data_IF_339688403617
#
_entry.id   IF_339688403617
#
_cell.length_a   1.000
_cell.length_b   1.000
_cell.length_c   1.000
_cell.angle_alpha   90.00
_cell.angle_beta   90.00
_cell.angle_gamma   90.00
#
_symmetry.space_group_name_H-M   'P 1'
#
loop_
_entity.id
_entity.type
_entity.pdbx_description
1 polymer ?
#
# COMPACT_ATOMS: atom_id res chain seq x y z
N UNK A 1 -28.96 18.54 -31.36
CA UNK A 1 -27.80 18.79 -32.20
C UNK A 1 -27.16 19.53 -31.18
N UNK A 2 -26.14 19.11 -30.76
CA UNK A 2 -25.10 19.59 -29.49
C UNK A 2 -24.09 20.43 -30.28
N UNK A 3 -23.66 21.50 -29.85
CA UNK A 3 -22.79 22.47 -30.80
C UNK A 3 -21.52 22.33 -30.83
N UNK A 4 -20.95 21.65 -32.23
CA UNK A 4 -19.55 21.25 -31.70
C UNK A 4 -18.35 22.43 -30.90
N UNK A 5 -18.78 23.61 -31.56
CA UNK A 5 -18.09 24.46 -30.58
C UNK A 5 -17.91 24.56 -28.79
N UNK A 6 -18.63 23.96 -28.38
CA UNK A 6 -18.31 23.08 -26.91
C UNK A 6 -17.10 22.13 -27.00
N UNK A 7 -17.08 21.23 -28.16
CA UNK A 7 -16.22 19.97 -27.77
C UNK A 7 -14.63 20.67 -27.64
N UNK A 8 -14.53 21.99 -28.27
CA UNK A 8 -13.09 22.34 -28.28
C UNK A 8 -12.62 22.46 -26.74
N UNK A 9 -13.92 23.41 -26.58
CA UNK A 9 -13.15 23.92 -25.24
C UNK A 9 -13.03 22.92 -24.32
N UNK A 10 -14.34 22.02 -24.19
CA UNK A 10 -14.25 20.93 -23.09
C UNK A 10 -12.77 20.15 -23.79
N UNK A 11 -12.39 19.89 -25.04
CA UNK A 11 -11.56 19.08 -24.88
C UNK A 11 -9.93 19.56 -24.65
N UNK A 12 -10.01 21.31 -24.92
CA UNK A 12 -8.69 21.67 -24.45
C UNK A 12 -8.36 21.99 -23.34
N UNK A 13 -9.79 21.83 -21.90
CA UNK A 13 -9.87 22.02 -20.60
C UNK A 13 -9.39 20.69 -20.03
N UNK A 14 -9.84 19.42 -20.30
CA UNK A 14 -9.35 18.35 -20.47
C UNK A 14 -8.16 17.94 -20.25
N UNK A 15 -7.57 18.64 -21.55
CA UNK A 15 -5.69 17.87 -21.64
C UNK A 15 -5.36 19.23 -20.47
N UNK A 16 -5.98 20.41 -20.34
CA UNK A 16 -4.90 21.21 -19.60
C UNK A 16 -4.94 20.24 -18.11
N UNK A 17 -6.17 19.83 -18.01
CA UNK A 17 -6.14 19.37 -16.61
C UNK A 17 -5.22 17.84 -16.24
N UNK A 18 -5.48 17.06 -17.14
CA UNK A 18 -4.46 15.77 -17.77
C UNK A 18 -3.47 16.00 -17.55
N UNK A 19 -3.02 16.95 -18.10
CA UNK A 19 -1.10 17.49 -18.32
C UNK A 19 -0.79 17.72 -16.84
N UNK A 20 -1.65 18.99 -16.17
CA UNK A 20 -1.54 19.34 -14.70
C UNK A 20 -1.11 18.14 -13.68
N UNK A 21 -2.79 17.07 -14.05
CA UNK A 21 -2.75 16.23 -13.19
C UNK A 21 -1.60 15.07 -13.01
N UNK A 22 -1.20 14.85 -14.40
CA UNK A 22 0.26 13.97 -14.03
C UNK A 22 1.47 14.79 -13.18
N UNK A 23 1.71 15.87 -13.53
CA UNK A 23 2.78 16.26 -12.94
C UNK A 23 2.48 16.89 -11.68
N UNK A 24 1.30 16.96 -10.72
CA UNK A 24 0.60 16.96 -9.83
C UNK A 24 1.19 15.33 -9.33
N UNK A 25 0.19 14.32 -9.80
CA UNK A 25 0.39 12.91 -9.11
C UNK A 25 1.47 12.58 -8.54
N UNK A 26 2.63 13.07 -10.03
CA UNK A 26 4.10 12.41 -9.68
C UNK A 26 4.62 13.01 -8.62
N UNK A 27 4.46 14.77 -8.33
CA UNK A 27 5.26 15.07 -6.85
C UNK A 27 4.56 14.79 -5.81
N UNK A 28 3.23 14.56 -6.20
CA UNK A 28 2.68 13.82 -4.90
C UNK A 28 3.06 12.07 -4.64
N UNK A 29 3.29 11.76 -5.81
CA UNK A 29 4.17 9.90 -5.47
C UNK A 29 5.55 10.32 -4.81
N UNK A 30 6.30 11.05 -5.43
CA UNK A 30 7.59 11.18 -4.71
C UNK A 30 7.44 11.74 -2.66
N UNK A 31 6.27 12.42 -2.35
CA UNK A 31 5.90 12.50 -1.44
C UNK A 31 5.68 11.53 -0.37
N UNK A 32 5.08 10.72 -1.28
CA UNK A 32 4.04 9.45 -0.90
C UNK A 32 5.07 8.29 -0.96
N UNK A 33 6.19 8.31 -1.76
CA UNK A 33 7.70 7.47 -1.02
C UNK A 33 8.47 8.38 -0.18
N UNK A 34 8.65 8.86 0.22
CA UNK A 34 9.27 9.72 1.09
C UNK A 34 8.41 9.70 3.00
N UNK A 35 7.27 9.62 2.86
CA UNK A 35 6.28 9.31 3.76
C UNK A 35 6.41 7.48 4.18
N UNK A 36 6.21 6.70 3.39
CA UNK A 36 6.13 5.51 3.13
C UNK A 36 7.68 4.62 3.57
N UNK A 37 8.62 5.75 3.65
CA UNK A 37 9.96 5.37 4.04
C UNK A 37 9.70 5.19 5.45
N UNK A 38 9.46 5.51 6.43
CA UNK A 38 8.93 5.39 8.11
C UNK A 38 8.36 3.68 7.92
N UNK A 39 7.78 3.08 6.94
CA UNK A 39 7.69 1.68 6.96
C UNK A 39 8.71 0.55 6.86
N UNK A 40 9.46 0.94 6.07
CA UNK A 40 11.23 0.65 6.01
C UNK A 40 11.77 0.35 7.10
N UNK A 41 11.57 2.10 8.04
CA UNK A 41 12.67 2.50 9.50
C UNK A 41 11.83 1.53 10.31
N UNK A 42 10.63 1.40 10.26
CA UNK A 42 9.69 0.36 11.19
C UNK A 42 9.56 -1.17 10.89
N UNK A 43 10.46 -1.52 9.71
CA UNK A 43 10.45 -3.10 9.54
C UNK A 43 11.01 -3.73 10.54
N UNK A 44 10.95 -5.18 10.94
CA UNK A 44 11.77 -6.07 10.84
C UNK A 44 12.84 -6.05 10.82
N UNK A 45 14.38 -6.02 11.53
CA UNK A 45 15.69 -6.03 10.46
C UNK A 45 15.94 -7.31 9.57
N UNK A 46 16.38 -6.93 8.58
CA UNK A 46 16.92 -7.33 7.54
C UNK A 46 18.15 -8.82 7.23
N UNK A 47 17.49 -9.37 7.74
CA UNK A 47 19.00 -10.67 8.07
C UNK A 47 19.94 -11.12 7.12
N UNK A 48 19.01 -10.76 5.30
CA UNK A 48 20.00 -11.12 4.35
C UNK A 48 19.71 -10.06 3.09
N UNK A 49 20.58 -10.09 2.40
CA UNK A 49 20.32 -9.26 1.06
C UNK A 49 19.82 -9.16 0.61
N UNK A 50 18.91 -10.79 0.07
CA UNK A 50 17.68 -11.12 -0.67
C UNK A 50 16.48 -10.17 -0.15
N UNK A 51 16.12 -10.43 1.44
CA UNK A 51 15.15 -9.77 2.18
C UNK A 51 15.38 -8.05 2.44
N UNK A 52 16.64 -7.89 1.83
CA UNK A 52 16.73 -6.07 2.05
C UNK A 52 16.10 -5.78 0.84
N UNK A 53 16.80 -6.34 -0.34
CA UNK A 53 16.51 -5.44 -2.03
C UNK A 53 14.62 -5.90 -2.06
N UNK A 54 13.98 -7.06 -1.36
CA UNK A 54 12.95 -7.54 -1.67
C UNK A 54 11.74 -6.22 -0.95
N UNK A 55 12.28 -6.03 0.43
CA UNK A 55 11.82 -4.70 1.63
C UNK A 55 12.20 -3.16 0.50
N UNK A 56 12.96 -2.80 -0.30
CA UNK A 56 13.54 -1.97 -0.91
C UNK A 56 12.31 -1.86 -2.50
N UNK A 57 12.10 -2.66 -3.07
CA UNK A 57 11.45 -2.78 -4.25
C UNK A 57 9.72 -3.02 -3.83
N UNK A 58 9.62 -3.42 -2.82
CA UNK A 58 8.03 -3.62 -2.23
C UNK A 58 8.16 -2.21 -1.95
N UNK A 59 8.71 -1.43 -1.45
CA UNK A 59 8.50 0.00 -0.68
C UNK A 59 8.26 0.50 -1.85
N UNK A 60 8.82 0.45 -3.00
CA UNK A 60 8.93 1.48 -4.23
C UNK A 60 7.73 1.63 -4.69
N UNK A 61 7.48 -0.15 -5.18
CA UNK A 61 6.37 -0.50 -6.28
C UNK A 61 5.22 -0.74 -5.19
N UNK A 62 5.28 -0.93 -3.91
CA UNK A 62 3.87 -0.91 -3.49
C UNK A 62 3.24 0.66 -2.74
N UNK A 63 4.08 1.56 -2.70
CA UNK A 63 3.60 3.34 -2.05
C UNK A 63 3.33 3.92 -3.79
N UNK A 64 4.13 3.63 -4.57
CA UNK A 64 3.69 4.46 -5.99
C UNK A 64 2.25 3.72 -6.31
N UNK A 65 2.43 2.30 -6.63
CA UNK A 65 0.91 1.46 -6.81
C UNK A 65 -0.23 2.67 -6.13
N UNK A 66 -0.23 2.21 -5.01
CA UNK A 66 -1.40 3.12 -4.18
C UNK A 66 -1.57 4.30 -4.46
N UNK A 67 -0.55 5.33 -4.76
CA UNK A 67 -0.40 6.70 -5.25
C UNK A 67 -1.00 6.90 -6.63
N UNK A 68 -0.77 5.88 -7.14
CA UNK A 68 -1.81 5.43 -8.60
C UNK A 68 -2.72 5.14 -8.87
N UNK A 69 -3.45 3.97 -7.60
CA UNK A 69 -4.75 4.02 -7.83
C UNK A 69 -5.01 5.27 -6.95
N UNK A 70 -5.51 5.92 -6.09
CA UNK A 70 -5.48 6.75 -5.75
C UNK A 70 -5.78 8.11 -6.92
N UNK A 71 -4.86 8.49 -7.40
CA UNK A 71 -5.13 8.94 -9.07
C UNK A 71 -5.59 8.80 -9.93
N UNK A 72 -6.20 7.59 -9.79
CA UNK A 72 -7.00 6.88 -11.12
C UNK A 72 -8.26 7.09 -10.69
N UNK A 73 -8.62 6.19 -9.34
CA UNK A 73 -9.75 6.71 -8.66
C UNK A 73 -10.42 8.13 -8.06
N UNK A 74 -9.64 9.13 -7.96
CA UNK A 74 -10.20 10.27 -7.43
C UNK A 74 -9.96 11.24 -8.57
N UNK A 75 -8.36 11.04 -8.50
CA UNK A 75 -8.51 12.66 -9.85
C UNK A 75 -8.74 12.56 -11.05
N UNK A 76 -8.47 11.32 -11.47
CA UNK A 76 -8.42 11.24 -13.16
C UNK A 76 -10.01 11.35 -13.55
N UNK A 77 -11.01 10.81 -12.81
CA UNK A 77 -12.55 11.06 -13.41
C UNK A 77 -12.83 12.75 -12.80
N UNK A 78 -12.09 13.28 -12.16
CA UNK A 78 -12.27 14.98 -11.78
C UNK A 78 -12.27 15.55 -13.34
N UNK A 79 -11.29 15.19 -14.24
CA UNK A 79 -10.67 15.83 -14.95
C UNK A 79 -11.46 16.05 -16.41
N UNK A 80 -12.86 15.33 -16.09
CA UNK A 80 -14.18 15.49 -16.85
C UNK A 80 -14.78 16.63 -16.67
N UNK A 81 -14.76 17.24 -15.45
CA UNK A 81 -15.31 18.21 -14.71
C UNK A 81 -15.63 19.52 -15.82
N UNK A 82 -14.38 20.00 -16.58
CA UNK A 82 -14.55 20.75 -17.18
C UNK A 82 -14.20 22.06 -16.97
N UNK A 83 -13.91 22.39 -15.35
CA UNK A 83 -13.09 23.60 -15.13
C UNK A 83 -12.17 23.56 -14.06
N UNK A 84 -11.00 24.28 -14.85
CA UNK A 84 -9.94 23.84 -13.91
C UNK A 84 -9.29 23.81 -12.62
N UNK A 85 -10.43 25.72 -12.72
CA UNK A 85 -9.93 25.83 -11.30
C UNK A 85 -10.24 24.87 -10.14
N UNK A 86 -11.68 24.32 -10.16
CA UNK A 86 -12.23 23.61 -9.52
C UNK A 86 -11.17 21.83 -9.29
N UNK A 87 -11.16 21.84 -10.39
CA UNK A 87 -10.43 20.39 -10.10
C UNK A 87 -8.81 20.46 -9.60
N UNK A 88 -8.18 21.72 -9.73
CA UNK A 88 -6.96 22.00 -8.92
C UNK A 88 -7.18 22.04 -7.11
N UNK A 89 -8.60 22.61 -7.05
CA UNK A 89 -8.78 23.00 -5.06
C UNK A 89 -9.25 21.57 -5.25
N UNK A 90 -10.08 21.09 -5.67
CA UNK A 90 -10.57 19.28 -5.45
C UNK A 90 -9.24 18.76 -5.25
N UNK A 91 -8.61 18.69 -6.53
CA UNK A 91 -7.20 17.93 -6.24
C UNK A 91 -6.26 17.65 -5.37
N UNK A 92 -5.49 19.54 -4.96
CA UNK A 92 -5.11 19.48 -3.72
C UNK A 92 -6.11 18.91 -2.67
N UNK A 93 -7.52 18.78 -2.15
CA UNK A 93 -8.01 18.82 -0.94
C UNK A 93 -7.26 16.97 -1.10
N UNK A 94 -7.93 16.39 -1.66
CA UNK A 94 -7.76 15.10 -1.81
C UNK A 94 -6.14 14.56 -1.15
N UNK A 95 -5.35 14.82 -1.89
CA UNK A 95 -3.83 14.94 -1.61
C UNK A 95 -3.92 15.22 -0.42
N UNK A 96 -4.03 16.28 -0.06
CA UNK A 96 -3.95 16.64 1.78
C UNK A 96 -4.50 15.28 2.72
N UNK A 97 -5.63 15.30 1.99
CA UNK A 97 -6.65 13.77 2.87
C UNK A 97 -5.73 12.81 2.75
N UNK A 98 -5.48 12.37 1.52
CA UNK A 98 -4.58 10.95 1.74
C UNK A 98 -3.20 10.98 2.10
N UNK A 99 -2.08 12.15 2.25
CA UNK A 99 -1.06 12.29 2.67
C UNK A 99 -1.61 12.13 4.21
N UNK A 100 -2.50 12.77 5.26
CA UNK A 100 -3.03 12.89 6.13
C UNK A 100 -2.86 11.18 6.52
N UNK A 101 -3.86 10.53 5.89
CA UNK A 101 -3.94 9.37 5.81
C UNK A 101 -3.01 8.53 5.98
N UNK A 102 -2.11 8.21 5.17
CA UNK A 102 -0.84 7.79 5.44
C UNK A 102 -0.02 8.00 5.84
N UNK A 103 0.33 9.66 6.53
CA UNK A 103 0.69 9.38 8.45
C UNK A 103 0.28 8.86 8.94
N UNK A 104 -1.00 8.84 9.41
CA UNK A 104 -1.57 8.34 10.22
C UNK A 104 -1.46 6.63 10.40
N UNK A 105 -1.18 6.10 9.67
CA UNK A 105 -1.44 4.47 9.12
C UNK A 105 0.39 4.25 9.69
N UNK A 106 1.40 5.18 8.61
CA UNK A 106 2.17 5.38 9.09
C UNK A 106 3.28 5.44 10.72
N UNK A 107 2.26 6.27 11.22
CA UNK A 107 2.25 6.26 12.90
C UNK A 107 1.63 5.18 13.75
N UNK A 108 0.76 4.55 13.16
CA UNK A 108 0.04 3.07 13.76
C UNK A 108 1.17 2.22 13.70
N UNK A 109 2.13 2.28 12.23
CA UNK A 109 2.64 1.21 12.13
C UNK A 109 3.74 0.96 12.86
N UNK A 110 4.49 2.37 12.90
CA UNK A 110 5.68 2.49 13.90
C UNK A 110 5.69 2.26 15.38
N UNK A 111 3.94 2.81 15.67
CA UNK A 111 4.66 2.42 16.95
C UNK A 111 2.98 1.22 17.68
N UNK A 112 2.39 0.59 16.90
CA UNK A 112 2.25 -0.98 17.63
C UNK A 112 2.07 -1.86 16.11
N UNK A 113 2.88 -1.53 15.00
CA UNK A 113 3.15 -2.56 13.77
C UNK A 113 1.55 -2.89 13.14
N UNK A 114 0.40 -2.04 13.59
CA UNK A 114 -0.38 -2.32 12.66
C UNK A 114 -1.05 -1.19 11.67
N UNK A 115 -1.56 -1.82 10.71
CA UNK A 115 -2.16 -1.05 9.40
C UNK A 115 -3.49 -0.36 10.13
N UNK A 116 -4.15 1.10 9.08
CA UNK A 116 -5.18 1.69 9.50
C UNK A 116 -6.32 0.23 8.64
N UNK A 117 -7.13 0.13 9.65
CA UNK A 117 -8.32 -0.39 9.29
C UNK A 117 -9.52 -0.29 9.60
N UNK A 118 -10.51 -0.22 8.97
CA UNK A 118 -11.96 -0.61 9.63
C UNK A 118 -12.41 -0.21 11.17
N UNK A 119 -12.21 -1.56 11.86
CA UNK A 119 -11.50 -1.93 13.21
C UNK A 119 -10.59 -1.10 13.81
N UNK A 120 -9.62 -0.47 13.40
CA UNK A 120 -8.87 0.09 14.14
C UNK A 120 -9.05 1.71 13.96
N UNK A 121 -9.88 1.75 13.31
CA UNK A 121 -10.47 3.06 12.76
C UNK A 121 -11.92 3.56 13.61
N UNK A 122 -12.10 2.51 14.19
CA UNK A 122 -13.83 2.35 15.13
C UNK A 122 -12.89 2.48 16.40
N UNK A 123 -11.80 1.93 16.66
CA UNK A 123 -11.27 1.77 17.82
C UNK A 123 -10.80 2.97 18.41
N UNK A 124 -10.12 3.79 17.30
CA UNK A 124 -9.43 4.59 17.40
C UNK A 124 -10.49 6.23 17.70
N UNK A 125 -12.28 6.31 17.00
CA UNK A 125 -12.70 6.80 17.30
C UNK A 125 -13.79 6.94 18.64
N UNK A 126 -13.73 5.22 18.99
CA UNK A 126 -14.52 5.49 20.45
C UNK A 126 -13.75 5.21 21.38
N UNK A 127 -12.56 4.64 21.78
CA UNK A 127 -11.37 4.62 22.93
C UNK A 127 -10.77 5.94 22.80
N UNK A 128 -11.04 6.67 23.94
CA UNK A 128 -10.05 7.71 24.31
C UNK A 128 -8.15 7.78 24.52
N UNK A 129 -8.47 6.78 25.52
CA UNK A 129 -7.07 6.27 26.10
C UNK A 129 -6.31 5.50 24.70
N UNK A 130 -6.95 4.62 23.97
CA UNK A 130 -6.15 4.40 22.79
C UNK A 130 -5.64 5.63 21.98
N UNK A 131 -6.51 6.77 21.67
CA UNK A 131 -5.93 7.84 20.87
C UNK A 131 -4.90 8.61 21.67
N UNK A 132 -5.23 8.84 23.14
CA UNK A 132 -4.09 9.65 23.69
C UNK A 132 -2.91 8.92 24.13
N UNK A 133 -2.83 7.19 24.10
CA UNK A 133 -1.58 6.82 23.99
C UNK A 133 -1.00 6.76 22.46
N UNK A 134 -1.35 6.96 21.44
CA UNK A 134 -0.49 6.93 19.93
C UNK A 134 -0.12 8.35 20.20
N UNK A 135 -0.66 9.40 21.04
CA UNK A 135 0.00 10.92 20.47
C UNK A 135 0.00 11.58 19.23
N UNK A 136 -1.16 11.94 19.00
CA UNK A 136 -1.19 12.48 17.30
C UNK A 136 -0.87 13.72 17.80
N UNK A 137 -0.32 14.52 18.36
CA UNK A 137 -0.11 16.09 18.15
C UNK A 137 0.38 16.58 16.78
N UNK A 138 1.77 15.80 16.97
CA UNK A 138 2.57 16.13 15.39
C UNK A 138 1.32 15.99 14.39
N UNK A 139 0.33 15.86 13.99
CA UNK A 139 -0.41 15.47 12.96
C UNK A 139 -1.31 17.45 12.77
N UNK A 140 -1.15 18.36 13.71
CA UNK A 140 -1.63 19.60 13.48
C UNK A 140 -0.83 20.37 12.83
N UNK A 141 1.17 19.92 13.17
CA UNK A 141 1.99 20.53 12.27
C UNK A 141 2.12 19.92 10.70
N UNK A 142 2.03 18.48 11.00
CA UNK A 142 1.99 18.13 9.70
C UNK A 142 0.80 18.36 8.79
N UNK A 143 -0.11 18.42 8.94
CA UNK A 143 -1.34 19.00 7.89
C UNK A 143 -0.85 19.94 7.27
N UNK A 144 -0.20 21.50 8.52
CA UNK A 144 -0.09 22.42 7.95
C UNK A 144 0.79 22.84 6.80
N UNK A 145 1.97 21.93 6.86
CA UNK A 145 3.23 20.93 6.14
C UNK A 145 2.65 20.55 4.71
N UNK A 146 1.94 19.89 4.95
CA UNK A 146 1.24 19.05 3.80
C UNK A 146 0.58 19.89 2.67
N UNK A 147 -0.61 20.88 3.55
CA UNK A 147 -1.33 21.99 2.64
C UNK A 147 0.11 22.72 1.94
N UNK A 148 1.17 23.60 2.91
CA UNK A 148 2.00 24.35 2.53
C UNK A 148 2.80 23.47 0.98
N UNK A 149 3.03 22.19 0.83
CA UNK A 149 3.74 21.02 -0.24
C UNK A 149 2.68 21.14 -1.06
N UNK A 150 0.97 20.95 -0.88
CA UNK A 150 0.12 20.63 -1.95
C UNK A 150 0.31 21.80 -2.43
N UNK A 151 0.36 23.40 -2.33
CA UNK A 151 0.17 24.65 -3.09
C UNK A 151 1.37 24.86 -3.92
N UNK A 152 2.60 24.27 -3.19
CA UNK A 152 3.83 24.72 -3.95
C UNK A 152 3.79 23.60 -5.19
N UNK A 153 3.53 22.25 -4.82
CA UNK A 153 3.46 21.01 -5.88
C UNK A 153 2.43 21.34 -7.41
N UNK A 154 0.87 22.40 -6.40
CA UNK A 154 -0.12 22.89 -7.94
C UNK A 154 0.80 23.96 -8.54
N UNK A 155 1.19 24.49 -8.03
CA UNK A 155 1.91 25.67 -8.48
C UNK A 155 3.05 25.34 -9.37
N UNK A 156 3.87 24.72 -9.10
CA UNK A 156 4.95 23.34 -9.78
C UNK A 156 4.51 23.23 -10.88
N UNK A 157 3.14 22.55 -10.89
CA UNK A 157 2.47 21.47 -12.23
C UNK A 157 1.76 22.98 -12.95
N UNK A 158 1.63 23.51 -12.12
CA UNK A 158 0.90 25.15 -12.90
C UNK A 158 1.81 25.15 -14.34
N UNK A 159 3.37 25.66 -13.33
CA UNK A 159 4.63 26.17 -14.43
C UNK A 159 4.34 25.46 -15.89
N UNK A 160 4.35 24.21 -15.81
CA UNK A 160 4.89 22.94 -16.62
C UNK A 160 3.84 23.07 -17.81
N UNK A 161 2.34 23.70 -17.39
CA UNK A 161 1.86 23.52 -18.45
C UNK A 161 1.66 24.57 -19.56
N UNK A 162 2.70 25.55 -19.23
CA UNK A 162 2.61 26.73 -19.68
C UNK A 162 4.37 26.78 -20.62
N UNK A 163 5.68 25.44 -20.15
CA UNK A 163 6.26 25.37 -20.54
C UNK A 163 6.17 24.91 -22.33
N UNK A 164 6.81 25.76 -23.32
CA UNK A 164 6.87 25.17 -24.80
C UNK A 164 7.52 23.78 -24.88
N UNK A 165 6.85 22.49 -24.81
CA UNK A 165 8.02 21.10 -25.05
C UNK A 165 8.46 21.32 -26.25
N UNK A 166 9.91 21.77 -26.33
CA UNK A 166 11.01 21.72 -27.45
C UNK A 166 11.64 20.33 -27.55
N UNK A 167 11.35 18.90 -26.52
CA UNK A 167 12.05 18.15 -26.25
C UNK A 167 11.01 16.96 -25.42
N UNK A 168 10.73 15.82 -26.62
CA UNK A 168 10.43 14.30 -25.45
C UNK A 168 11.07 14.65 -24.53
N UNK A 169 10.43 14.47 -23.31
CA UNK A 169 10.95 14.08 -22.33
C UNK A 169 10.60 12.69 -21.78
N UNK A 170 10.90 11.75 -21.48
CA UNK A 170 11.01 9.92 -21.41
C UNK A 170 11.18 9.97 -20.23
N UNK A 171 11.99 10.93 -19.20
CA UNK A 171 12.00 10.76 -17.86
C UNK A 171 11.08 10.12 -16.86
N UNK A 172 9.39 11.00 -17.36
CA UNK A 172 8.36 10.67 -16.64
C UNK A 172 8.06 9.00 -16.84
N UNK A 173 8.16 8.51 -18.28
CA UNK A 173 7.94 7.43 -18.79
C UNK A 173 8.86 6.19 -18.12
N UNK A 174 9.67 6.47 -18.21
CA UNK A 174 11.52 5.62 -17.93
C UNK A 174 10.91 4.93 -16.21
N UNK A 175 10.45 6.36 -15.57
CA UNK A 175 10.27 6.28 -13.89
C UNK A 175 9.36 5.17 -13.32
N UNK A 176 7.89 5.51 -14.12
CA UNK A 176 6.88 4.81 -13.82
C UNK A 176 6.99 3.27 -14.46
N UNK A 177 7.79 2.68 -15.30
CA UNK A 177 8.26 1.67 -15.99
C UNK A 177 9.21 0.99 -14.18
N UNK A 178 10.41 1.86 -14.48
CA UNK A 178 10.89 1.02 -13.25
C UNK A 178 9.97 1.12 -12.27
N UNK A 179 9.12 1.95 -11.85
CA UNK A 179 8.09 1.37 -10.44
C UNK A 179 7.50 0.47 -10.48
N UNK A 180 6.81 0.40 -11.59
CA UNK A 180 5.76 -0.66 -12.28
C UNK A 180 6.62 -2.59 -11.82
N UNK A 181 7.88 -2.42 -12.73
CA UNK A 181 9.02 -3.42 -12.70
C UNK A 181 8.97 -4.00 -11.39
N UNK A 182 9.21 -2.90 -10.34
CA UNK A 182 9.66 -3.10 -8.70
C UNK A 182 7.85 -3.38 -8.41
N UNK A 183 6.84 -2.86 -8.57
CA UNK A 183 5.54 -3.93 -8.47
C UNK A 183 5.82 -5.28 -8.51
N UNK A 184 5.66 -5.25 -9.55
CA UNK A 184 5.96 -6.98 -10.50
C UNK A 184 6.93 -7.84 -9.83
N UNK A 185 7.78 -7.51 -9.93
CA UNK A 185 9.04 -7.86 -8.87
C UNK A 185 9.14 -8.51 -7.63
N UNK A 186 8.63 -7.06 -6.85
CA UNK A 186 8.07 -7.98 -5.18
C UNK A 186 6.80 -8.39 -4.92
N UNK A 187 5.94 -8.91 -6.10
CA UNK A 187 5.27 -10.03 -6.25
C UNK A 187 5.83 -11.44 -6.81
N UNK A 188 6.28 -11.29 -6.92
CA UNK A 188 7.28 -12.43 -8.01
C UNK A 188 8.14 -13.01 -7.23
N UNK A 189 8.65 -12.29 -6.43
CA UNK A 189 9.92 -12.28 -5.22
C UNK A 189 8.99 -13.19 -4.04
N UNK A 190 8.23 -12.62 -3.67
CA UNK A 190 7.69 -13.08 -3.15
C UNK A 190 6.74 -14.44 -2.95
N UNK A 191 6.27 -14.60 -4.34
CA UNK A 191 5.64 -16.47 -4.13
C UNK A 191 6.62 -16.91 -4.89
N UNK A 192 8.07 -16.89 -4.95
CA UNK A 192 9.25 -17.49 -4.85
C UNK A 192 9.45 -17.71 -3.41
N UNK A 193 9.32 -16.92 -2.14
CA UNK A 193 9.85 -16.94 -0.82
C UNK A 193 8.71 -17.71 -0.13
N UNK A 194 7.36 -17.61 -0.74
CA UNK A 194 6.48 -18.57 -0.06
C UNK A 194 6.55 -20.05 -0.42
N UNK A 195 7.04 -20.30 -2.25
CA UNK A 195 6.78 -21.90 -2.45
C UNK A 195 7.47 -22.30 -1.56
N UNK A 196 8.99 -21.80 -1.04
CA UNK A 196 10.23 -22.76 -1.04
C UNK A 196 10.38 -22.18 0.86
N UNK A 197 9.49 -21.52 1.08
CA UNK A 197 9.21 -21.40 3.05
C UNK A 197 9.84 -20.55 3.08
N UNK A 198 10.50 -19.16 2.74
CA UNK A 198 11.74 -18.85 3.10
C UNK A 198 11.25 -17.18 4.31
N UNK A 199 11.24 -17.46 5.27
CA UNK A 199 10.63 -16.71 6.14
C UNK A 199 11.34 -15.78 6.30
N UNK A 200 12.68 -15.23 5.88
CA UNK A 200 13.39 -13.70 5.74
C UNK A 200 12.46 -12.71 4.91
N UNK A 201 11.44 -13.20 3.74
CA UNK A 201 10.41 -12.14 3.28
C UNK A 201 9.72 -12.66 3.71
N UNK A 202 9.03 -13.77 3.66
CA UNK A 202 7.67 -13.85 4.25
C UNK A 202 7.31 -13.34 5.79
N UNK A 203 7.90 -13.24 6.77
CA UNK A 203 7.72 -12.32 7.79
C UNK A 203 7.56 -10.37 7.26
N UNK A 204 8.04 -10.49 6.15
CA UNK A 204 8.08 -8.82 5.53
C UNK A 204 6.46 -7.97 4.48
N UNK A 205 5.75 -9.28 5.22
CA UNK A 205 4.54 -9.11 3.55
C UNK A 205 3.14 -8.02 4.50
N UNK A 206 3.35 -7.92 6.38
CA UNK A 206 3.10 -7.08 6.33
C UNK A 206 3.41 -5.71 6.90
N UNK A 207 4.29 -5.51 6.59
CA UNK A 207 5.29 -3.82 6.36
C UNK A 207 4.74 -2.64 5.83
N UNK A 208 4.03 -3.14 4.79
CA UNK A 208 3.23 -2.09 3.67
C UNK A 208 2.04 -1.62 3.69
N UNK A 209 1.35 -0.52 3.58
CA UNK A 209 -0.31 -0.81 3.72
C UNK A 209 -1.00 -1.80 2.41
N UNK A 210 -2.03 -1.96 2.76
CA UNK A 210 -3.04 -2.96 1.38
C UNK A 210 -2.13 -3.71 0.83
N UNK A 211 -0.97 -4.20 1.62
CA UNK A 211 0.37 -4.71 1.17
C UNK A 211 -0.28 -6.56 0.80
N UNK A 212 -0.75 -7.07 -0.14
CA UNK A 212 -1.42 -8.66 -0.31
C UNK A 212 -0.40 -9.47 -1.01
N UNK A 213 0.48 -9.95 -0.91
CA UNK A 213 1.42 -10.34 -1.71
C UNK A 213 0.55 -11.92 -2.43
N UNK A 214 0.46 -12.46 -3.89
CA UNK A 214 0.60 -13.29 -3.95
C UNK A 214 0.85 -14.47 -3.93
N UNK A 215 0.20 -15.53 -3.68
CA UNK A 215 0.56 -16.70 -2.73
C UNK A 215 0.38 -18.45 -4.24
N UNK A 216 1.06 -18.84 -4.62
CA UNK A 216 1.00 -19.87 -5.87
C UNK A 216 1.66 -21.20 -5.44
N UNK A 217 1.89 -21.46 -4.02
CA UNK A 217 2.61 -22.68 -3.51
C UNK A 217 1.74 -24.01 -4.09
N UNK A 218 0.03 -23.95 -4.06
CA UNK A 218 -0.45 -24.98 -4.36
C UNK A 218 -0.14 -25.39 -5.96
N UNK A 219 -0.05 -24.28 -6.69
CA UNK A 219 -0.28 -24.13 -7.90
C UNK A 219 1.40 -24.75 -9.03
N UNK A 220 2.60 -24.50 -8.13
CA UNK A 220 3.62 -24.36 -8.56
C UNK A 220 3.76 -26.16 -8.01
N UNK A 221 3.21 -26.56 -6.80
CA UNK A 221 3.36 -28.40 -6.45
C UNK A 221 2.76 -29.03 -7.14
N UNK A 222 1.53 -28.55 -7.81
CA UNK A 222 1.44 -29.39 -8.67
C UNK A 222 1.65 -29.82 -9.92
N UNK A 223 2.38 -28.90 -10.45
CA UNK A 223 3.08 -29.18 -12.05
C UNK A 223 4.36 -29.32 -11.32
N UNK A 224 4.97 -29.53 -10.11
CA UNK A 224 6.17 -30.32 -9.86
C UNK A 224 7.32 -29.10 -10.06
N UNK A 225 7.01 -28.22 -10.06
CA UNK A 225 8.26 -27.16 -9.84
C UNK A 225 8.64 -26.76 -8.28
N UNK A 226 8.38 -27.34 -7.69
CA UNK A 226 8.79 -27.67 -6.10
C UNK A 226 9.61 -29.04 -5.71
N UNK A 227 10.52 -28.80 -6.11
CA UNK A 227 11.84 -30.06 -5.74
C UNK A 227 11.69 -30.41 -3.95
N UNK A 228 10.97 -30.92 -3.44
CA UNK A 228 10.96 -31.53 -2.04
C UNK A 228 9.41 -31.70 -1.07
N UNK A 229 8.38 -31.20 -1.55
CA UNK A 229 7.68 -30.85 -0.67
C UNK A 229 6.44 -31.90 -0.49
N UNK A 230 6.87 -33.07 -1.19
CA UNK A 230 6.44 -34.37 -1.70
C UNK A 230 6.16 -34.97 -0.15
N UNK A 231 7.02 -34.83 0.66
CA UNK A 231 7.63 -35.57 1.74
C UNK A 231 6.52 -35.36 3.00
N UNK A 232 6.29 -34.17 2.80
CA UNK A 232 5.48 -33.39 3.77
C UNK A 232 3.77 -33.38 3.84
N UNK A 233 3.02 -33.50 2.45
CA UNK A 233 2.48 -34.04 2.00
C UNK A 233 2.08 -35.74 1.87
N UNK A 234 3.45 -36.29 2.21
CA UNK A 234 3.12 -37.51 2.00
C UNK A 234 3.31 -37.99 3.93
N UNK A 235 3.83 -37.75 4.75
CA UNK A 235 3.79 -37.10 5.67
C UNK A 235 1.98 -36.83 6.40
N UNK A 236 1.65 -35.95 5.88
CA UNK A 236 0.30 -35.31 5.88
C UNK A 236 -1.05 -35.98 5.31
N UNK A 237 -0.19 -37.22 4.45
CA UNK A 237 -1.54 -38.10 3.95
C UNK A 237 -1.57 -39.18 4.68
N UNK A 238 -0.14 -39.70 4.88
CA UNK A 238 0.14 -40.91 5.45
C UNK A 238 -0.13 -40.82 7.17
N UNK A 239 0.05 -39.95 7.75
CA UNK A 239 -0.69 -39.32 9.38
C UNK A 239 -2.11 -39.26 8.73
N UNK A 240 -3.36 -39.98 8.42
CA UNK A 240 -4.49 -39.53 9.45
C UNK A 240 -4.71 -38.95 10.69
N UNK A 241 -4.41 -38.02 11.22
CA UNK A 241 -4.28 -37.54 12.36
C UNK A 241 -5.91 -37.76 13.20
N UNK A 242 -5.60 -39.67 13.46
CA UNK A 242 -6.35 -39.79 14.26
C UNK A 242 -6.26 -39.24 15.71
N UNK A 243 -6.55 -37.95 16.10
CA UNK A 243 -6.26 -37.10 17.58
C UNK A 243 -7.64 -37.31 17.95
N UNK A 244 -8.01 -38.29 19.02
CA UNK A 244 -7.20 -38.99 19.92
C UNK A 244 -6.63 -40.19 19.67
N UNK A 245 -5.37 -39.96 19.41
CA UNK A 245 -4.60 -41.33 19.16
C UNK A 245 -4.90 -42.37 20.21
N UNK A 246 -6.03 -42.36 21.33
CA UNK A 246 -6.89 -43.52 22.37
C UNK A 246 -7.72 -42.93 22.74
N UNK A 247 -8.85 -43.28 23.38
CA UNK A 247 -9.86 -42.68 24.30
C UNK A 247 -8.96 -41.82 25.92
N UNK A 248 -9.60 -40.68 25.71
CA UNK A 248 -9.41 -39.81 26.57
C UNK A 248 -10.01 -40.63 27.88
N UNK A 249 -9.39 -40.93 29.07
CA UNK A 249 -9.93 -41.59 30.34
C UNK A 249 -9.65 -40.25 31.24
N UNK A 250 -10.79 -39.30 31.25
CA UNK A 250 -10.95 -38.52 32.76
C UNK A 250 -11.52 -39.07 33.52
N UNK A 251 -9.88 -40.10 34.42
CA UNK A 251 -10.34 -39.95 36.10
C UNK A 251 -10.47 -38.82 36.71
N UNK A 252 -11.88 -38.05 36.88
CA UNK A 252 -12.15 -37.01 37.69
C UNK A 252 -12.27 -37.63 39.34
N UNK A 253 -11.06 -37.55 39.82
CA UNK A 253 -10.71 -37.75 41.20
C UNK A 253 -11.41 -36.82 42.46
N UNK A 254 -12.30 -36.35 41.66
CA UNK A 254 -13.54 -35.20 42.65
C UNK A 254 -14.55 -34.83 41.48
N UNK A 255 -15.34 -35.13 41.55
CA UNK A 255 -16.75 -34.78 40.94
C UNK A 255 -17.23 -33.22 41.18
N UNK A 256 -16.86 -32.40 41.76
CA UNK A 256 -17.04 -31.09 42.32
C UNK A 256 -15.86 -29.65 41.47
N UNK A 257 -15.22 -30.06 40.83
CA UNK A 257 -14.43 -29.13 39.70
C UNK A 257 -14.57 -29.16 38.23
N UNK A 258 -15.30 -27.97 38.04
CA UNK A 258 -15.80 -27.76 36.89
C UNK A 258 -14.14 -27.26 36.19
N UNK A 259 -13.80 -28.16 34.75
CA UNK A 259 -12.90 -27.61 34.25
C UNK A 259 -13.40 -26.73 33.13
N UNK A 260 -13.19 -25.65 33.33
CA UNK A 260 -12.87 -24.74 32.12
C UNK A 260 -12.16 -24.69 30.89
N UNK A 261 -11.83 -25.09 29.82
CA UNK A 261 -10.52 -25.04 28.81
C UNK A 261 -10.97 -23.61 28.31
N UNK A 262 -9.71 -23.14 28.30
CA UNK A 262 -10.04 -21.62 27.48
C UNK A 262 -9.10 -21.89 26.15
#
# INVERSE_FOLDING_TARGET
>A
MLKFTNNLFLKEQVLRSNTWGHHFFFLNCILAIVIGSTYVYAAPHTESFISFVYLAITWLGQISFLAFLAFLIFLFPLTFIGNFKVYKFVSIVIAVLLHCLLLVDAKLFLTIKVHLTWMVSSLMLRDLDFKTGLNFNFLYIAIVLLIALELIFAKLSTKEIYKKETRHNYFPAILMSIVGFCFISSHGLYIWADAVSYEKITNLRSVFPAHYPMTAKTFLNNHGWLEGDNKENDYLSKSSFNYPIGEIKVEAKDPLHNVIYI
#
